data_IF_490818957138
#
_entry.id   IF_490818957138
#
_cell.length_a   1.000
_cell.length_b   1.000
_cell.length_c   1.000
_cell.angle_alpha   90.00
_cell.angle_beta   90.00
_cell.angle_gamma   90.00
#
_symmetry.space_group_name_H-M   'P 1'
#
loop_
_entity.id
_entity.type
_entity.pdbx_description
1 polymer ?
#
# COMPACT_ATOMS: atom_id res chain seq x y z
N UNK A 1 48.89 6.84 49.09
CA UNK A 1 48.35 7.99 48.72
C UNK A 1 48.60 8.58 47.47
N UNK A 2 49.74 8.10 46.65
CA UNK A 2 49.70 8.93 45.15
C UNK A 2 48.90 8.15 44.12
N UNK A 3 48.38 6.94 44.33
CA UNK A 3 47.68 5.98 43.10
C UNK A 3 46.51 6.79 42.74
N UNK A 4 45.98 7.11 44.59
CA UNK A 4 44.51 7.77 44.02
C UNK A 4 44.31 8.98 43.56
N UNK A 5 45.41 9.93 43.33
CA UNK A 5 45.53 11.19 43.02
C UNK A 5 45.98 11.13 41.63
N UNK A 6 46.42 10.20 41.38
CA UNK A 6 47.15 10.04 39.66
C UNK A 6 45.66 9.71 39.20
N UNK A 7 45.30 8.50 39.33
CA UNK A 7 43.84 8.28 39.42
C UNK A 7 42.89 9.11 38.93
N UNK A 8 42.78 10.10 39.58
CA UNK A 8 41.99 11.39 39.66
C UNK A 8 42.32 12.43 38.85
N UNK A 9 43.71 12.34 38.27
CA UNK A 9 44.30 13.45 37.78
C UNK A 9 43.83 13.17 35.89
N UNK A 10 44.47 11.77 35.83
CA UNK A 10 44.30 10.92 34.72
C UNK A 10 42.56 11.15 34.25
N UNK A 11 41.67 11.10 35.16
CA UNK A 11 40.60 10.98 35.09
C UNK A 11 39.82 12.01 34.25
N UNK A 12 40.43 13.00 35.44
CA UNK A 12 40.07 14.42 34.66
C UNK A 12 40.21 14.92 33.34
N UNK A 13 41.47 14.63 32.71
CA UNK A 13 42.05 14.68 31.45
C UNK A 13 41.45 14.26 30.58
N UNK A 14 40.71 12.94 30.68
CA UNK A 14 40.06 11.77 30.14
C UNK A 14 38.35 12.61 29.83
N UNK A 15 38.06 13.73 30.57
CA UNK A 15 36.40 14.15 30.64
C UNK A 15 36.90 15.95 30.03
N UNK A 16 38.55 16.33 29.47
CA UNK A 16 38.51 17.80 28.86
C UNK A 16 37.56 17.80 27.60
N UNK A 17 37.19 18.93 27.07
CA UNK A 17 36.05 18.81 26.52
C UNK A 17 36.22 18.70 24.96
N UNK A 18 38.03 17.96 24.79
CA UNK A 18 38.64 17.90 23.20
C UNK A 18 38.94 16.93 22.93
N UNK A 19 39.02 16.05 24.30
CA UNK A 19 39.03 14.27 23.74
C UNK A 19 38.03 13.70 23.26
N UNK A 20 39.25 13.57 21.81
CA UNK A 20 38.32 12.66 21.10
C UNK A 20 39.00 11.32 21.44
N UNK A 21 37.57 10.13 21.62
CA UNK A 21 37.91 8.95 22.10
C UNK A 21 38.80 8.43 21.16
N UNK A 22 40.38 7.81 21.35
CA UNK A 22 41.27 7.08 20.60
C UNK A 22 40.24 5.37 20.15
N UNK A 23 39.84 4.94 21.00
CA UNK A 23 39.32 3.72 20.87
C UNK A 23 37.42 3.86 20.75
N UNK A 24 37.31 3.25 19.29
CA UNK A 24 36.03 3.52 18.55
C UNK A 24 35.00 2.91 19.96
N UNK A 25 33.88 3.67 20.05
CA UNK A 25 32.88 3.56 21.64
C UNK A 25 32.66 1.54 20.84
N UNK A 26 32.08 0.97 22.25
CA UNK A 26 32.19 -0.55 21.74
C UNK A 26 30.37 -0.26 21.56
N UNK A 27 29.96 -0.76 20.42
CA UNK A 27 28.38 -0.56 19.82
C UNK A 27 27.92 -2.24 20.26
N UNK A 28 26.96 -1.89 21.12
CA UNK A 28 26.09 -3.09 22.07
C UNK A 28 26.00 -3.60 19.82
N UNK A 29 26.13 -4.89 20.25
CA UNK A 29 25.93 -5.64 18.58
C UNK A 29 24.31 -5.69 18.30
N UNK A 30 23.47 -5.41 18.93
CA UNK A 30 22.18 -5.21 18.92
C UNK A 30 22.36 -3.75 18.36
N UNK A 31 23.16 -2.55 19.24
CA UNK A 31 22.75 -1.69 17.74
C UNK A 31 23.25 -1.65 16.38
N UNK A 32 24.48 -1.78 16.55
CA UNK A 32 25.08 -2.44 15.23
C UNK A 32 24.45 -2.99 14.26
N UNK A 33 23.42 -4.55 14.81
CA UNK A 33 22.62 -4.90 13.98
C UNK A 33 21.52 -4.06 13.54
N UNK A 34 21.02 -3.30 14.59
CA UNK A 34 19.42 -2.17 13.83
C UNK A 34 19.85 -1.29 12.88
N UNK A 35 21.65 -0.80 13.40
CA UNK A 35 21.91 0.62 11.85
C UNK A 35 22.65 -0.42 10.51
N UNK A 36 22.81 -1.05 10.96
CA UNK A 36 22.90 -2.11 9.62
C UNK A 36 21.19 -2.46 9.13
N UNK A 37 20.66 -2.98 9.16
CA UNK A 37 19.19 -3.23 8.95
C UNK A 37 18.54 -1.85 8.47
N UNK A 38 18.91 -0.27 9.29
CA UNK A 38 18.55 0.84 8.76
C UNK A 38 18.89 1.35 7.75
N UNK A 39 20.16 1.01 7.60
CA UNK A 39 21.01 1.34 5.93
C UNK A 39 20.05 0.32 4.98
N UNK A 40 20.37 -1.00 5.28
CA UNK A 40 19.72 -1.87 4.13
C UNK A 40 18.49 -1.63 3.83
N UNK A 41 17.71 -1.09 4.88
CA UNK A 41 16.40 -0.48 4.80
C UNK A 41 16.28 0.81 3.52
N UNK A 42 17.50 1.36 3.46
CA UNK A 42 17.67 2.80 2.76
C UNK A 42 17.97 2.76 1.30
N UNK A 43 18.99 1.67 1.15
CA UNK A 43 19.45 0.99 0.09
C UNK A 43 18.40 0.51 -0.72
N UNK A 44 17.46 -0.39 -0.28
CA UNK A 44 16.25 -1.35 -0.84
C UNK A 44 15.23 -0.18 -0.96
N UNK A 45 14.88 0.84 -0.82
CA UNK A 45 14.22 2.27 -0.83
C UNK A 45 13.65 1.90 -2.11
N UNK A 46 12.29 1.63 -2.93
CA UNK A 46 11.90 1.64 -3.84
C UNK A 46 11.59 3.35 -3.90
N UNK A 47 11.52 3.87 -5.48
CA UNK A 47 11.34 5.29 -5.75
C UNK A 47 10.20 5.55 -5.07
N UNK A 48 10.03 6.73 -5.02
CA UNK A 48 8.61 7.26 -4.61
C UNK A 48 7.42 7.47 -5.67
N UNK A 49 7.99 7.07 -6.46
CA UNK A 49 7.02 7.00 -7.97
C UNK A 49 6.79 5.50 -7.66
N UNK A 50 6.88 4.55 -7.82
CA UNK A 50 6.81 2.76 -7.42
C UNK A 50 5.56 3.08 -6.82
N UNK A 51 4.55 2.37 -7.19
CA UNK A 51 3.65 1.81 -6.31
C UNK A 51 2.73 2.60 -5.88
N UNK A 52 2.58 3.98 -6.44
CA UNK A 52 1.91 5.11 -6.19
C UNK A 52 0.34 4.75 -6.13
N UNK A 53 0.06 4.43 -7.14
CA UNK A 53 -1.52 4.16 -6.94
C UNK A 53 -1.50 2.87 -5.74
N UNK A 54 -1.38 1.38 -5.45
CA UNK A 54 -1.59 1.13 -4.32
C UNK A 54 -1.21 1.66 -2.95
N UNK A 55 -0.29 2.38 -3.04
CA UNK A 55 0.04 3.28 -1.96
C UNK A 55 -1.36 4.68 -1.53
N UNK A 56 -1.67 4.85 -2.59
CA UNK A 56 -2.88 5.78 -2.56
C UNK A 56 -4.07 5.25 -1.65
N UNK A 57 -4.26 3.65 -2.44
CA UNK A 57 -5.48 2.77 -1.45
C UNK A 57 -5.33 2.13 -0.50
N UNK A 58 -3.58 1.95 -0.14
CA UNK A 58 -3.68 1.12 1.34
C UNK A 58 -2.27 2.24 1.81
N UNK A 59 -2.77 3.21 2.26
CA UNK A 59 -1.31 3.96 3.16
C UNK A 59 -0.49 2.81 4.01
N UNK A 60 -1.15 1.85 4.60
CA UNK A 60 -0.57 1.19 5.55
C UNK A 60 0.07 -0.20 4.86
N UNK A 61 0.86 -0.27 3.04
CA UNK A 61 1.52 -1.31 3.07
C UNK A 61 2.97 -1.26 2.82
N UNK A 62 3.12 -2.62 3.10
CA UNK A 62 2.54 -3.97 3.26
C UNK A 62 2.34 -4.08 4.96
N UNK A 63 1.28 -4.93 5.36
CA UNK A 63 0.64 -4.88 6.55
C UNK A 63 0.15 -6.62 6.97
N UNK A 64 0.18 -6.32 8.17
CA UNK A 64 -0.41 -8.06 8.24
C UNK A 64 -2.40 -8.29 8.27
N UNK A 65 -2.94 -6.70 8.51
CA UNK A 65 -4.28 -6.48 7.44
C UNK A 65 -4.07 -7.09 5.97
N UNK A 66 -3.28 -6.80 4.70
CA UNK A 66 -3.55 -7.24 3.97
C UNK A 66 -3.47 -8.80 3.59
N UNK A 67 -2.84 -9.32 4.28
CA UNK A 67 -2.74 -10.67 4.22
C UNK A 67 -4.16 -11.40 4.93
N UNK A 68 -4.30 -10.86 6.24
CA UNK A 68 -6.05 -11.62 6.34
C UNK A 68 -7.04 -10.68 5.55
N UNK A 69 -6.82 -10.09 4.85
CA UNK A 69 -7.91 -9.46 3.80
C UNK A 69 -7.92 -10.69 3.01
N UNK A 70 -6.94 -11.04 2.11
CA UNK A 70 -6.70 -12.19 1.49
C UNK A 70 -7.32 -13.51 1.63
N UNK A 71 -6.32 -14.06 2.82
CA UNK A 71 -7.10 -14.93 3.33
C UNK A 71 -8.42 -15.50 3.45
N UNK A 72 -9.46 -13.83 3.41
CA UNK A 72 -11.16 -14.40 3.78
C UNK A 72 -11.36 -14.39 2.42
N UNK A 73 -10.39 -14.49 1.27
CA UNK A 73 -10.88 -14.44 -0.10
C UNK A 73 -10.66 -16.04 -1.22
N UNK A 74 -11.68 -16.50 -1.84
CA UNK A 74 -11.27 -17.05 -3.16
C UNK A 74 -10.24 -16.74 -3.91
N UNK A 75 -9.83 -17.63 -4.92
CA UNK A 75 -8.78 -17.30 -5.60
C UNK A 75 -9.16 -16.31 -6.62
N UNK A 76 -10.29 -16.56 -6.91
CA UNK A 76 -10.65 -15.69 -8.11
C UNK A 76 -10.76 -13.85 -7.72
N UNK A 77 -11.86 -14.09 -6.43
CA UNK A 77 -12.12 -12.85 -5.97
C UNK A 77 -10.38 -12.20 -5.31
N UNK A 78 -9.68 -13.14 -5.02
CA UNK A 78 -8.11 -12.67 -4.54
C UNK A 78 -7.67 -11.67 -5.74
N UNK A 79 -8.09 -12.34 -7.02
CA UNK A 79 -6.88 -11.75 -8.29
C UNK A 79 -7.64 -10.52 -8.53
N UNK A 80 -9.24 -10.51 -8.35
CA UNK A 80 -9.90 -9.93 -8.92
C UNK A 80 -9.61 -8.32 -7.74
N UNK A 81 -9.26 -8.56 -6.72
CA UNK A 81 -8.58 -7.24 -5.76
C UNK A 81 -7.22 -6.99 -5.94
N UNK A 82 -6.65 -7.99 -6.37
CA UNK A 82 -5.33 -7.74 -6.81
C UNK A 82 -5.54 -6.90 -7.59
N UNK A 83 -5.56 -7.15 -9.07
CA UNK A 83 -5.77 -6.01 -10.04
C UNK A 83 -6.48 -4.32 -9.84
N UNK A 84 -7.61 -4.36 -9.04
CA UNK A 84 -8.03 -3.58 -8.74
C UNK A 84 -7.16 -2.66 -7.36
N UNK A 85 -6.39 -3.33 -7.04
CA UNK A 85 -5.42 -2.85 -5.94
C UNK A 85 -4.17 -2.08 -6.51
N UNK A 86 -3.82 -3.22 -7.68
CA UNK A 86 -2.19 -2.50 -8.45
C UNK A 86 -3.23 -1.55 -9.37
N UNK A 87 -4.07 -1.58 -10.13
CA UNK A 87 -4.86 -1.18 -11.41
C UNK A 87 -4.45 -1.53 -12.70
N UNK A 88 -4.05 -2.93 -12.65
CA UNK A 88 -3.16 -3.16 -13.30
C UNK A 88 -4.83 -4.58 -13.80
N UNK A 89 -5.32 -3.69 -14.57
CA UNK A 89 -6.87 -4.33 -14.45
C UNK A 89 -7.21 -4.35 -16.05
N UNK A 90 -8.02 -5.67 -16.51
CA UNK A 90 -8.29 -5.43 -17.96
C UNK A 90 -9.31 -4.03 -18.28
N UNK A 91 -9.41 -3.35 -17.64
CA UNK A 91 -10.14 -1.33 -18.17
C UNK A 91 -9.04 -0.75 -19.13
N UNK A 92 -9.80 -0.28 -20.44
CA UNK A 92 -9.00 0.53 -21.32
C UNK A 92 -7.88 1.63 -20.71
N UNK A 93 -8.20 2.25 -19.38
CA UNK A 93 -7.47 2.80 -19.09
C UNK A 93 -5.62 2.37 -18.52
N UNK A 94 -5.89 1.16 -18.08
CA UNK A 94 -4.19 0.27 -18.19
C UNK A 94 -4.25 0.00 -19.70
N UNK A 95 -5.30 -0.67 -19.93
CA UNK A 95 -4.72 -1.35 -21.60
C UNK A 95 -4.22 -0.17 -22.72
N UNK A 96 -4.66 1.02 -22.75
CA UNK A 96 -3.81 2.15 -23.24
C UNK A 96 -2.77 2.79 -22.89
N UNK A 97 -2.52 2.24 -21.62
CA UNK A 97 -1.06 2.95 -20.77
C UNK A 97 0.11 1.61 -21.16
N UNK A 98 -0.86 0.60 -21.50
CA UNK A 98 0.62 -0.45 -22.02
C UNK A 98 0.29 -0.78 -23.53
N UNK A 99 -0.22 0.15 -24.42
CA UNK A 99 -0.29 0.51 -25.84
C UNK A 99 -1.20 -1.00 -26.55
N UNK A 100 -1.94 -1.66 -25.61
CA UNK A 100 -2.88 -3.36 -25.92
C UNK A 100 -4.41 -2.42 -26.73
N UNK A 101 -4.70 -1.03 -26.84
CA UNK A 101 -5.73 -0.52 -27.53
C UNK A 101 -5.29 1.00 -27.25
N UNK A 102 -5.98 1.50 -28.86
CA UNK A 102 -5.37 2.77 -28.73
C UNK A 102 -6.51 4.12 -27.76
N UNK A 103 -7.44 3.62 -27.25
CA UNK A 103 -7.81 4.58 -26.60
C UNK A 103 -8.43 4.28 -25.07
N UNK A 104 -7.86 4.88 -24.38
CA UNK A 104 -8.44 4.94 -22.59
C UNK A 104 -9.85 5.14 -22.48
N UNK A 105 -10.66 5.45 -23.37
CA UNK A 105 -12.17 5.74 -22.77
C UNK A 105 -13.10 4.70 -22.50
N UNK A 106 -13.98 4.69 -21.87
CA UNK A 106 -15.08 3.92 -21.25
C UNK A 106 -15.80 3.99 -22.26
N UNK A 107 -16.78 2.52 -22.58
CA UNK A 107 -17.39 2.23 -23.68
C UNK A 107 -19.08 2.87 -23.64
N UNK A 108 -18.81 3.59 -22.27
CA UNK A 108 -19.82 4.71 -21.75
C UNK A 108 -20.12 5.93 -22.65
N UNK A 109 -19.04 6.59 -22.97
CA UNK A 109 -18.70 7.34 -23.57
C UNK A 109 -18.04 8.73 -22.96
N UNK A 110 -18.03 8.73 -21.41
CA UNK A 110 -18.30 9.74 -20.48
C UNK A 110 -17.08 9.91 -19.69
N UNK A 111 -15.79 9.14 -19.77
CA UNK A 111 -14.67 9.36 -19.28
C UNK A 111 -13.60 8.15 -19.58
N UNK A 112 -12.13 8.55 -19.15
CA UNK A 112 -11.35 7.61 -19.62
C UNK A 112 -12.04 6.24 -18.33
N UNK A 113 -12.01 4.91 -19.25
CA UNK A 113 -12.34 3.54 -18.43
C UNK A 113 -11.06 3.05 -17.01
N UNK A 114 -11.09 4.11 -15.84
CA UNK A 114 -10.49 3.93 -14.98
C UNK A 114 -11.20 3.01 -13.58
N UNK A 115 -10.25 2.38 -12.64
CA UNK A 115 -11.17 1.58 -11.63
C UNK A 115 -12.19 2.44 -10.51
N UNK A 116 -12.42 3.59 -10.69
CA UNK A 116 -12.97 4.28 -10.11
C UNK A 116 -13.55 4.66 -11.39
N UNK A 117 -13.69 5.41 -12.08
CA UNK A 117 -14.71 4.98 -13.35
C UNK A 117 -15.69 3.98 -12.88
N UNK A 118 -15.28 3.22 -13.51
CA UNK A 118 -15.70 1.54 -13.51
C UNK A 118 -17.05 1.44 -12.10
N UNK A 119 -15.83 1.47 -10.85
CA UNK A 119 -16.65 0.84 -9.74
C UNK A 119 -18.24 2.19 -8.81
N UNK A 120 -18.23 3.34 -9.34
CA UNK A 120 -18.75 4.35 -8.91
C UNK A 120 -19.43 5.12 -10.08
N UNK A 121 -18.77 5.17 -11.24
CA UNK A 121 -19.25 6.15 -12.29
C UNK A 121 -19.99 5.66 -13.33
N UNK A 122 -19.70 4.73 -13.82
CA UNK A 122 -19.96 4.73 -15.46
C UNK A 122 -21.43 3.85 -15.61
N UNK A 123 -22.24 5.01 -15.88
CA UNK A 123 -23.74 4.58 -16.32
C UNK A 123 -24.05 3.16 -16.74
N UNK A 124 -23.02 2.37 -17.46
CA UNK A 124 -23.07 1.16 -18.15
C UNK A 124 -23.68 0.29 -17.22
N UNK A 125 -22.77 0.04 -15.56
CA UNK A 125 -22.66 -0.80 -14.92
C UNK A 125 -23.34 -0.51 -13.77
N UNK A 126 -24.45 0.40 -14.09
CA UNK A 126 -25.68 1.11 -12.43
C UNK A 126 -25.83 -0.02 -11.62
N UNK A 127 -26.49 -0.70 -12.79
CA UNK A 127 -27.67 -2.22 -12.01
C UNK A 127 -26.20 -2.89 -11.08
N UNK A 128 -25.28 -3.02 -11.12
CA UNK A 128 -24.79 -4.12 -10.49
C UNK A 128 -23.60 -3.25 -9.32
N UNK A 129 -24.03 -2.10 -9.90
CA UNK A 129 -23.24 -1.06 -8.10
C UNK A 129 -24.22 -1.05 -7.54
N UNK A 130 -25.63 -1.83 -7.26
CA UNK A 130 -26.86 -1.72 -6.45
C UNK A 130 -26.56 -2.17 -4.81
N UNK A 131 -25.33 -2.99 -4.71
CA UNK A 131 -24.97 -3.88 -3.04
C UNK A 131 -23.95 -2.38 -3.06
N UNK A 132 -23.59 -2.21 -4.15
CA UNK A 132 -22.39 -1.09 -3.77
C UNK A 132 -22.89 0.56 -2.99
N UNK A 133 -23.82 1.26 -3.61
CA UNK A 133 -24.69 1.94 -3.49
C UNK A 133 -25.61 1.75 -1.85
N UNK A 134 -25.98 0.38 -1.80
CA UNK A 134 -26.77 0.28 -0.71
C UNK A 134 -25.48 0.24 0.84
N UNK A 135 -24.50 -0.20 0.23
CA UNK A 135 -23.25 -0.52 1.27
C UNK A 135 -23.03 0.96 2.46
N UNK A 136 -23.14 2.23 1.69
CA UNK A 136 -22.82 3.06 2.28
C UNK A 136 -22.76 4.68 1.66
N UNK A 137 -24.19 5.48 2.43
CA UNK A 137 -24.17 6.75 1.51
C UNK A 137 -23.16 7.62 2.02
N UNK A 138 -22.04 7.45 2.89
CA UNK A 138 -21.34 8.23 3.60
C UNK A 138 -19.66 7.88 2.92
N UNK A 139 -19.40 6.80 2.42
CA UNK A 139 -18.25 6.96 1.25
C UNK A 139 -18.50 6.15 0.06
N UNK A 140 -19.48 6.81 -0.34
CA UNK A 140 -19.57 6.87 -1.90
C UNK A 140 -18.13 7.33 -2.53
N UNK A 141 -17.70 6.37 -3.23
CA UNK A 141 -16.65 6.72 -3.79
C UNK A 141 -15.01 6.67 -3.35
N UNK A 142 -15.69 6.32 -2.04
CA UNK A 142 -13.98 5.74 -1.71
C UNK A 142 -13.69 4.56 -2.28
N UNK A 143 -12.31 5.19 -2.93
CA UNK A 143 -11.84 3.66 -3.03
C UNK A 143 -10.92 2.88 -2.48
N UNK A 144 -10.06 3.62 -1.24
CA UNK A 144 -9.70 2.62 -0.22
C UNK A 144 -10.23 2.00 0.43
N UNK A 145 -11.96 2.36 0.95
CA UNK A 145 -13.16 1.31 1.72
C UNK A 145 -13.30 0.66 0.88
N UNK A 146 -13.51 0.42 -0.33
CA UNK A 146 -13.92 -0.76 -1.48
C UNK A 146 -12.95 -1.46 -1.67
N UNK A 147 -12.00 -1.39 -1.95
CA UNK A 147 -10.68 -2.35 -1.77
C UNK A 147 -9.74 -2.66 -0.65
N UNK A 148 -10.82 -2.82 0.50
CA UNK A 148 -9.63 -3.07 1.86
C UNK A 148 -8.97 -2.31 2.51
N UNK A 149 -8.70 -0.92 1.82
CA UNK A 149 -7.17 -0.64 1.98
C UNK A 149 -7.29 0.53 2.93
N UNK A 150 -6.44 1.16 3.79
CA UNK A 150 -6.14 2.03 5.38
C UNK A 150 -6.06 3.20 4.18
N UNK A 151 -6.94 4.20 4.79
CA UNK A 151 -6.74 5.98 4.63
C UNK A 151 -6.37 6.40 5.73
N UNK A 152 -5.95 7.89 5.51
CA UNK A 152 -5.48 8.71 6.36
C UNK A 152 -6.17 8.85 6.86
N UNK A 153 -7.41 9.04 7.01
CA UNK A 153 -8.56 9.18 7.89
C UNK A 153 -8.62 8.41 8.84
N UNK A 154 -8.61 6.86 8.32
CA UNK A 154 -8.76 5.77 9.38
C UNK A 154 -7.93 5.85 10.43
N UNK A 155 -8.71 5.41 11.58
CA UNK A 155 -7.97 5.44 13.55
C UNK A 155 -7.07 4.25 13.05
N UNK A 156 -5.88 4.25 13.88
CA UNK A 156 -4.86 3.22 13.99
C UNK A 156 -5.89 1.42 14.95
N UNK A 157 -6.65 1.49 14.90
CA UNK A 157 -7.85 0.15 15.23
C UNK A 157 -8.62 -0.49 14.25
N UNK A 158 -7.99 0.31 12.77
CA UNK A 158 -9.29 0.11 11.76
C UNK A 158 -8.82 -1.27 11.46
N UNK A 159 -9.55 -1.85 10.66
CA UNK A 159 -10.03 -2.84 9.95
C UNK A 159 -10.91 -2.84 8.54
N UNK A 160 -10.52 -3.69 7.60
CA UNK A 160 -11.11 -3.86 6.08
C UNK A 160 -12.64 -4.19 5.95
N UNK A 161 -13.76 -3.62 5.47
CA UNK A 161 -14.64 -3.92 5.60
C UNK A 161 -15.39 -4.87 4.43
N UNK A 162 -15.19 -5.87 4.79
CA UNK A 162 -15.55 -7.31 3.75
C UNK A 162 -16.66 -7.52 3.28
N UNK A 163 -18.03 -6.45 3.96
CA UNK A 163 -19.19 -6.57 2.72
C UNK A 163 -18.48 -5.15 1.77
N UNK A 164 -18.32 -4.53 1.98
CA UNK A 164 -17.75 -3.40 1.13
C UNK A 164 -16.71 -4.13 -0.37
N UNK A 165 -15.91 -4.84 0.31
CA UNK A 165 -14.97 -5.45 -0.67
C UNK A 165 -15.49 -6.40 -1.56
N UNK A 166 -16.64 -7.05 -1.00
CA UNK A 166 -17.31 -8.53 -1.50
C UNK A 166 -18.23 -7.90 -2.80
N UNK A 167 -18.52 -6.14 -2.38
CA UNK A 167 -19.49 -5.77 -3.15
C UNK A 167 -18.70 -5.28 -4.16
N UNK A 168 -17.66 -4.78 -4.39
CA UNK A 168 -16.61 -4.53 -5.15
C UNK A 168 -15.83 -5.25 -6.09
N UNK A 169 -15.71 -6.53 -5.46
CA UNK A 169 -15.44 -7.69 -6.56
C UNK A 169 -16.15 -8.35 -7.09
N UNK A 170 -17.58 -8.57 -6.82
CA UNK A 170 -18.84 -9.25 -7.41
C UNK A 170 -18.98 -9.06 -8.67
N UNK A 171 -18.05 -8.44 -9.20
CA UNK A 171 -18.24 -7.54 -10.68
C UNK A 171 -17.60 -8.67 -11.31
N UNK A 172 -18.62 -8.97 -13.04
CA UNK A 172 -18.25 -10.04 -13.92
C UNK A 172 -16.86 -9.66 -14.81
N UNK A 173 -17.17 -8.45 -15.04
CA UNK A 173 -16.54 -7.60 -16.14
C UNK A 173 -15.10 -8.08 -15.88
N UNK A 174 -14.23 -8.26 -14.67
CA UNK A 174 -13.18 -8.76 -14.47
C UNK A 174 -12.72 -9.91 -14.52
N UNK A 175 -14.07 -10.63 -14.45
CA UNK A 175 -13.61 -12.10 -14.21
C UNK A 175 -14.07 -12.80 -16.00
N UNK A 176 -14.42 -11.68 -16.86
CA UNK A 176 -14.94 -12.13 -18.23
C UNK A 176 -13.73 -12.21 -19.20
N UNK A 177 -13.40 -12.43 -19.34
CA UNK A 177 -12.51 -12.85 -20.65
C UNK A 177 -11.82 -14.51 -20.91
N UNK A 178 -12.99 -15.79 -21.14
CA UNK A 178 -12.86 -16.79 -20.98
C UNK A 178 -13.45 -17.10 -22.71
N UNK A 179 -14.17 -17.07 -22.93
CA UNK A 179 -14.31 -16.65 -24.50
C UNK A 179 -15.68 -16.12 -25.15
N UNK A 180 -15.27 -15.29 -25.97
CA UNK A 180 -15.82 -14.60 -27.00
C UNK A 180 -14.72 -13.63 -27.76
N UNK A 181 -14.10 -14.65 -28.70
CA UNK A 181 -13.52 -14.27 -30.14
C UNK A 181 -13.04 -15.56 -30.73
N UNK A 182 -13.72 -16.08 -31.70
CA UNK A 182 -13.78 -17.52 -32.60
C UNK A 182 -15.31 -18.74 -32.12
#
# INVERSE_FOLDING_TARGET
MDVQIRAKSEARKSTETECQPEIQPFQAKSTAVKLALAKQRQEWALPASIGKYSKAIDIALPGKHTRSLYDRLNRKEAETLAQLRTGMTRLNSYLNRIGAVDSDLCACGQASETVEHFLFRCTKWTTKREDMNQCTQTKRGNLSFFLGGKSRSDSDRWQPDMTAVHAAIKNPYLNLNQHSEE
#
